data_IF_660925363400
#
_entry.id   IF_660925363400
#
_cell.length_a   1.000
_cell.length_b   1.000
_cell.length_c   1.000
_cell.angle_alpha   90.00
_cell.angle_beta   90.00
_cell.angle_gamma   90.00
#
_symmetry.space_group_name_H-M   'P 1'
#
loop_
_entity.id
_entity.type
_entity.pdbx_description
1 polymer ?
#
# COMPACT_ATOMS: atom_id res chain seq x y z
N UNK A 1 -20.74 -10.65 -4.92
CA UNK A 1 -19.36 -9.69 -3.97
C UNK A 1 -20.15 -8.30 -5.14
N UNK A 2 -20.64 -7.25 -4.82
CA UNK A 2 -20.90 -5.92 -4.92
C UNK A 2 -20.24 -4.98 -4.61
N UNK A 3 -19.33 -3.90 -5.03
CA UNK A 3 -19.27 -2.67 -4.55
C UNK A 3 -19.90 -1.50 -4.68
N UNK A 4 -20.23 -0.97 -4.29
CA UNK A 4 -20.54 0.57 -3.91
C UNK A 4 -20.26 1.79 -4.10
N UNK A 5 -20.43 2.13 -4.43
CA UNK A 5 -19.87 3.69 -4.15
C UNK A 5 -20.64 4.25 -3.26
N UNK A 6 -20.33 4.44 -2.29
CA UNK A 6 -20.98 5.42 -1.09
C UNK A 6 -21.12 6.90 -1.54
N UNK A 7 -21.36 7.30 -2.48
CA UNK A 7 -20.79 9.42 -2.35
C UNK A 7 -21.06 10.02 -0.69
N UNK A 8 -21.90 9.63 0.11
CA UNK A 8 -22.28 10.18 1.40
C UNK A 8 -20.85 10.03 2.46
N UNK A 9 -19.67 9.30 2.22
CA UNK A 9 -18.37 9.48 2.88
C UNK A 9 -17.48 10.81 2.15
N UNK A 10 -17.01 11.24 3.24
CA UNK A 10 -15.99 12.22 2.89
C UNK A 10 -14.64 12.38 2.11
N UNK A 11 -14.68 12.64 0.44
CA UNK A 11 -13.51 12.33 -0.40
C UNK A 11 -12.35 12.79 0.29
N UNK A 12 -11.13 12.23 0.34
CA UNK A 12 -10.12 12.36 0.89
C UNK A 12 -9.62 13.29 0.15
N UNK A 13 -7.95 13.75 0.01
CA UNK A 13 -7.04 14.11 -0.44
C UNK A 13 -6.76 13.25 -1.77
N UNK A 14 -6.65 14.04 -3.54
CA UNK A 14 -6.45 13.70 -4.16
C UNK A 14 -4.88 12.57 -4.71
N UNK A 15 -3.97 13.56 -4.23
CA UNK A 15 -2.59 12.86 -3.78
C UNK A 15 -1.77 13.18 -3.01
N UNK A 16 -1.25 12.18 -1.80
CA UNK A 16 -0.62 12.17 -0.88
C UNK A 16 0.96 11.66 -1.09
N UNK A 17 1.74 12.18 -1.12
CA UNK A 17 3.01 11.29 -1.54
C UNK A 17 4.21 12.16 -0.44
N UNK A 18 4.63 11.43 -0.32
CA UNK A 18 6.38 11.64 0.40
C UNK A 18 7.64 12.27 -0.62
N UNK A 19 8.30 13.64 -0.47
CA UNK A 19 9.30 13.25 -1.18
C UNK A 19 10.90 12.50 -0.62
N UNK A 20 11.54 11.57 -1.27
CA UNK A 20 11.89 10.88 -0.48
C UNK A 20 13.81 11.35 -0.90
N UNK A 21 13.65 12.13 -1.80
CA UNK A 21 15.44 12.98 -2.42
C UNK A 21 16.62 12.83 -1.29
N UNK A 22 16.38 12.67 -0.13
CA UNK A 22 16.88 12.56 1.34
C UNK A 22 17.58 11.29 1.07
N UNK A 23 16.34 10.19 1.07
CA UNK A 23 17.05 8.93 1.43
C UNK A 23 17.81 8.76 0.11
N UNK A 24 17.34 9.25 -1.18
CA UNK A 24 18.28 9.01 -2.21
C UNK A 24 19.95 8.68 -2.32
N UNK A 25 19.98 10.36 -1.74
CA UNK A 25 21.24 11.04 -1.47
C UNK A 25 21.91 10.21 -0.35
N UNK A 26 21.23 9.43 0.32
CA UNK A 26 22.22 8.40 1.43
C UNK A 26 22.21 7.40 1.01
N UNK A 27 22.22 7.29 -0.66
CA UNK A 27 22.07 6.01 -1.44
C UNK A 27 21.17 4.74 -1.07
N UNK A 28 19.78 4.78 0.14
CA UNK A 28 18.80 4.06 0.48
C UNK A 28 18.18 4.06 -1.15
N UNK A 29 17.34 2.84 -1.40
CA UNK A 29 16.68 2.57 -2.36
C UNK A 29 15.68 1.25 -1.58
N UNK A 30 14.78 1.44 -1.93
CA UNK A 30 13.44 0.50 -1.73
C UNK A 30 13.64 -0.78 -2.31
N UNK A 31 13.42 -2.23 -1.34
CA UNK A 31 13.98 -3.28 -1.95
C UNK A 31 12.94 -4.59 -2.66
N UNK A 32 11.55 -3.87 -2.03
CA UNK A 32 9.98 -4.70 -3.04
C UNK A 32 9.17 -4.06 -3.76
N UNK A 33 9.06 -4.17 -4.50
CA UNK A 33 7.71 -3.53 -5.40
C UNK A 33 6.36 -3.54 -4.79
N UNK A 34 5.11 -1.99 -4.85
CA UNK A 34 3.95 -2.86 -4.17
C UNK A 34 3.48 -3.96 -4.62
N UNK A 35 3.62 -4.59 -5.88
CA UNK A 35 2.72 -5.94 -5.81
C UNK A 35 2.98 -6.69 -5.55
N UNK A 36 4.69 -7.03 -4.90
CA UNK A 36 5.27 -8.39 -4.27
C UNK A 36 4.89 -8.03 -3.00
N UNK A 37 4.70 -6.83 -2.55
CA UNK A 37 4.73 -6.63 -0.85
C UNK A 37 2.94 -6.96 -0.69
N UNK A 38 2.20 -6.73 -1.54
CA UNK A 38 0.70 -6.89 -1.52
C UNK A 38 0.77 -8.08 -1.51
N UNK A 39 1.00 -9.43 -2.23
CA UNK A 39 1.37 -10.75 -2.65
C UNK A 39 1.85 -11.47 -1.38
N UNK A 40 2.85 -11.10 -0.77
CA UNK A 40 3.39 -12.09 0.47
C UNK A 40 2.60 -11.41 1.60
N UNK A 41 1.98 -10.24 1.72
CA UNK A 41 1.41 -9.68 3.00
C UNK A 41 -0.03 -10.32 3.13
N UNK A 42 -0.97 -10.71 1.54
CA UNK A 42 -1.80 -11.97 1.96
C UNK A 42 -1.46 -12.85 1.95
N UNK A 43 -0.38 -13.42 1.33
CA UNK A 43 -0.13 -14.81 1.86
C UNK A 43 0.25 -15.17 3.24
N UNK A 44 0.65 -14.23 4.12
CA UNK A 44 0.57 -14.39 5.58
C UNK A 44 -0.09 -14.22 5.89
N UNK A 45 -1.41 -13.29 5.49
CA UNK A 45 -2.70 -13.31 6.20
C UNK A 45 -3.55 -14.99 6.39
N UNK A 46 -3.52 -15.29 4.74
CA UNK A 46 -4.04 -16.94 4.58
C UNK A 46 -3.51 -18.01 5.54
N UNK A 47 -1.88 -18.21 6.00
CA UNK A 47 -1.39 -19.03 6.51
C UNK A 47 -1.29 -19.06 7.77
N UNK A 48 -1.60 -17.83 8.72
CA UNK A 48 -1.47 -17.21 10.07
C UNK A 48 -2.63 -16.61 10.41
N UNK A 49 -3.37 -16.21 10.30
CA UNK A 49 -4.72 -15.03 10.89
C UNK A 49 -6.23 -15.90 9.94
N UNK A 50 -6.38 -16.04 9.25
CA UNK A 50 -7.41 -17.04 8.12
C UNK A 50 -7.41 -18.12 8.91
N UNK A 51 -6.80 -19.14 8.69
CA UNK A 51 -6.79 -20.56 9.62
C UNK A 51 -6.93 -20.11 10.87
#
# INVERSE_FOLDING_TARGET
GGFTHDLTKPVGMRRKLVDISLLKEFDWKYQFELKDGIKETYKYYLENIYK
#
